data_IF_175034125604
#
_entry.id   IF_175034125604
#
_cell.length_a   1.000
_cell.length_b   1.000
_cell.length_c   1.000
_cell.angle_alpha   90.00
_cell.angle_beta   90.00
_cell.angle_gamma   90.00
#
_symmetry.space_group_name_H-M   'P 1'
#
loop_
_entity.id
_entity.type
_entity.pdbx_description
1 polymer ?
#
# COMPACT_ATOMS: atom_id res chain seq x y z
N UNK A 1 33.82 9.37 5.69
CA UNK A 1 32.55 10.01 4.71
C UNK A 1 31.50 9.94 5.42
N UNK A 2 30.49 11.32 4.65
CA UNK A 2 29.24 11.63 5.48
C UNK A 2 28.25 10.78 4.75
N UNK A 3 26.93 10.14 5.28
CA UNK A 3 26.19 9.56 4.63
C UNK A 3 25.05 10.50 4.08
N UNK A 4 24.98 10.42 3.00
CA UNK A 4 23.90 11.38 2.19
C UNK A 4 22.86 11.16 2.93
N UNK A 5 22.15 11.95 3.72
CA UNK A 5 20.30 11.81 4.01
C UNK A 5 19.96 12.95 3.25
N UNK A 6 19.64 12.23 2.34
CA UNK A 6 18.13 12.76 1.55
C UNK A 6 17.45 13.79 2.45
N UNK A 7 17.50 15.03 2.42
CA UNK A 7 16.20 15.78 2.91
C UNK A 7 14.62 15.75 2.85
N UNK A 8 14.04 15.00 1.95
CA UNK A 8 13.61 14.80 1.33
C UNK A 8 12.73 13.13 1.83
N UNK A 9 14.02 12.37 2.64
CA UNK A 9 13.82 11.27 3.56
C UNK A 9 12.83 11.91 4.95
N UNK A 10 11.62 11.80 4.49
CA UNK A 10 11.03 11.82 5.62
C UNK A 10 10.81 10.96 6.89
N UNK A 11 10.72 10.89 8.07
CA UNK A 11 10.81 10.21 9.19
C UNK A 11 9.24 9.77 9.71
N UNK A 12 8.89 10.00 8.69
CA UNK A 12 7.18 9.57 8.53
C UNK A 12 6.89 8.29 8.82
N UNK A 13 6.59 7.93 9.96
CA UNK A 13 5.97 6.92 10.58
C UNK A 13 5.54 5.75 9.30
N UNK A 14 6.39 5.02 8.83
CA UNK A 14 5.54 4.11 7.51
C UNK A 14 4.08 3.66 7.90
N UNK A 15 3.27 3.46 7.12
CA UNK A 15 1.63 3.18 7.46
C UNK A 15 1.85 1.92 7.52
N UNK A 16 2.57 1.24 7.00
CA UNK A 16 2.86 -0.15 7.47
C UNK A 16 3.56 -0.67 8.92
N UNK A 17 4.30 0.36 9.37
CA UNK A 17 4.30 -0.11 10.73
C UNK A 17 3.17 0.38 11.87
N UNK A 18 2.26 1.28 11.11
CA UNK A 18 0.96 1.79 12.09
C UNK A 18 0.18 0.03 12.36
N UNK A 19 0.19 -0.15 13.70
CA UNK A 19 -0.15 -1.52 14.40
C UNK A 19 -1.98 -1.46 14.05
N UNK A 20 -2.04 -2.42 13.60
CA UNK A 20 -3.74 -2.62 13.02
C UNK A 20 -4.18 -2.87 14.57
N UNK A 21 -5.65 -1.95 14.79
CA UNK A 21 -6.47 -1.32 15.48
C UNK A 21 -7.26 -3.02 15.82
N UNK A 22 -6.00 -3.49 16.39
CA UNK A 22 -7.29 -4.69 17.20
C UNK A 22 -8.29 -4.48 17.76
N UNK A 23 -9.29 -4.92 17.47
CA UNK A 23 -10.62 -4.88 18.05
C UNK A 23 -10.19 -4.22 20.04
N UNK A 24 -10.42 -3.63 20.13
CA UNK A 24 -10.35 -2.94 22.11
C UNK A 24 -12.03 -2.41 22.15
N UNK A 25 -11.96 -3.75 23.00
CA UNK A 25 -13.66 -3.35 23.73
C UNK A 25 -14.37 -2.27 24.04
N UNK A 26 -15.85 -2.41 23.51
CA UNK A 26 -16.54 -1.24 22.69
C UNK A 26 -16.87 -0.67 24.32
N UNK A 27 -16.30 0.51 25.04
CA UNK A 27 -16.99 1.15 26.24
C UNK A 27 -16.17 2.83 26.20
N UNK A 28 -14.80 3.04 26.07
CA UNK A 28 -14.38 4.49 26.09
C UNK A 28 -14.17 5.25 24.84
N UNK A 29 -14.53 4.31 23.53
CA UNK A 29 -13.91 4.74 22.14
C UNK A 29 -14.82 5.41 21.90
N UNK A 30 -16.10 5.86 22.04
CA UNK A 30 -16.98 6.47 21.24
C UNK A 30 -17.01 8.11 21.83
N UNK A 31 -16.23 8.48 23.43
CA UNK A 31 -15.83 9.99 23.58
C UNK A 31 -15.09 10.66 22.79
N UNK A 32 -14.49 9.59 22.22
CA UNK A 32 -13.27 10.84 21.30
C UNK A 32 -12.87 10.47 20.50
N UNK A 33 -13.83 10.09 19.86
CA UNK A 33 -14.41 10.35 18.03
C UNK A 33 -15.40 10.84 17.53
N UNK A 34 -15.98 11.89 18.28
CA UNK A 34 -16.87 12.75 18.21
C UNK A 34 -16.35 14.13 17.70
N UNK A 35 -15.25 14.54 18.68
CA UNK A 35 -14.26 15.55 18.26
C UNK A 35 -13.60 15.62 16.52
N UNK A 36 -12.81 14.06 16.15
CA UNK A 36 -12.10 13.94 14.78
C UNK A 36 -13.08 13.66 14.07
N UNK A 37 -14.10 13.64 13.86
CA UNK A 37 -15.08 13.05 12.88
C UNK A 37 -15.56 14.16 11.44
N UNK A 38 -15.18 15.43 12.26
CA UNK A 38 -15.58 16.07 10.61
C UNK A 38 -14.42 16.95 10.06
N UNK A 39 -13.30 15.94 9.78
CA UNK A 39 -12.17 16.40 8.86
C UNK A 39 -12.13 14.76 8.46
N UNK A 40 -12.39 14.15 8.34
CA UNK A 40 -12.46 12.05 7.94
C UNK A 40 -13.17 12.58 6.36
N UNK A 41 -11.58 12.66 5.55
CA UNK A 41 -11.55 12.44 4.01
C UNK A 41 -12.38 10.91 3.72
N UNK A 42 -13.76 11.31 2.82
CA UNK A 42 -13.97 10.04 2.04
C UNK A 42 -13.17 9.10 1.88
N UNK A 43 -12.86 7.73 2.62
CA UNK A 43 -11.53 7.41 1.75
C UNK A 43 -12.10 6.14 0.94
N UNK A 44 -11.65 6.35 -0.09
CA UNK A 44 -12.51 6.48 -1.62
C UNK A 44 -12.76 4.46 -1.60
N UNK A 45 -14.42 4.37 -1.79
CA UNK A 45 -14.71 2.73 -1.68
C UNK A 45 -13.90 2.03 -3.05
N UNK A 46 -13.54 3.20 -4.13
CA UNK A 46 -13.04 2.90 -5.09
C UNK A 46 -11.63 2.44 -5.14
N UNK A 47 -10.69 2.50 -4.53
CA UNK A 47 -9.17 1.88 -4.59
C UNK A 47 -9.39 0.98 -4.67
N UNK A 48 -8.39 0.41 -5.40
CA UNK A 48 -7.77 -1.20 -5.99
C UNK A 48 -7.06 -1.27 -4.55
N UNK A 49 -6.60 -1.00 -3.78
CA UNK A 49 -6.28 -1.39 -2.38
C UNK A 49 -6.06 -0.60 -1.14
N UNK A 50 -6.02 -1.36 0.01
CA UNK A 50 -6.62 -1.31 1.45
C UNK A 50 -5.66 0.27 1.86
N UNK A 51 -5.71 0.73 2.77
CA UNK A 51 -4.87 1.29 3.72
C UNK A 51 -3.53 1.08 3.99
N UNK A 52 -2.94 -0.38 3.61
CA UNK A 52 -2.03 -1.16 3.87
C UNK A 52 -1.35 -1.19 2.72
N UNK A 53 -1.84 -1.19 1.78
CA UNK A 53 -1.46 -1.79 0.19
C UNK A 53 -1.82 -3.08 -0.60
N UNK A 54 -2.74 -3.48 0.41
CA UNK A 54 -3.27 -4.99 0.23
C UNK A 54 -4.36 -4.79 -0.92
N UNK A 55 -4.33 -5.86 -1.82
CA UNK A 55 -5.73 -5.62 -3.04
C UNK A 55 -6.56 -5.99 -1.99
N UNK A 56 -7.75 -5.08 -1.93
CA UNK A 56 -9.09 -5.06 -1.75
C UNK A 56 -9.96 -6.80 -1.76
N UNK A 57 -10.30 -6.52 -2.77
CA UNK A 57 -10.79 -7.76 -3.32
C UNK A 57 -10.11 -9.06 -2.08
N UNK A 58 -9.14 -9.46 -2.45
CA UNK A 58 -8.41 -10.70 -1.43
C UNK A 58 -8.14 -10.62 -0.53
N UNK A 59 -7.21 -9.40 -0.42
CA UNK A 59 -6.50 -9.31 0.69
C UNK A 59 -4.98 -9.32 1.23
N UNK A 60 -4.71 -9.79 -0.62
CA UNK A 60 -3.45 -9.92 -0.54
C UNK A 60 -2.55 -8.91 -0.46
N UNK A 61 -1.19 -8.92 -0.06
CA UNK A 61 -0.11 -8.20 -0.10
C UNK A 61 0.98 -8.78 -1.57
N UNK A 62 0.22 -8.45 -2.64
CA UNK A 62 1.23 -8.84 -3.56
C UNK A 62 2.03 -7.59 -3.86
N UNK A 63 3.23 -7.65 -4.37
CA UNK A 63 4.19 -7.30 -5.08
C UNK A 63 3.62 -6.92 -6.85
N UNK A 64 4.29 -5.50 -7.07
CA UNK A 64 3.71 -5.15 -8.64
C UNK A 64 4.48 -6.07 -9.72
N UNK A 65 5.06 -6.86 -9.44
CA UNK A 65 6.29 -7.87 -10.32
C UNK A 65 4.91 -9.02 -10.48
N UNK A 66 4.01 -9.28 -9.77
CA UNK A 66 3.04 -10.46 -9.25
C UNK A 66 3.59 -11.86 -9.13
N UNK A 67 4.47 -11.52 -8.46
CA UNK A 67 5.33 -12.51 -7.18
C UNK A 67 4.65 -12.52 -5.72
N UNK A 68 4.26 -13.57 -5.15
CA UNK A 68 3.55 -13.59 -3.79
C UNK A 68 4.80 -13.71 -2.50
N UNK A 69 5.94 -14.04 -3.05
CA UNK A 69 7.22 -14.53 -2.38
C UNK A 69 8.35 -13.26 -2.81
N UNK A 70 8.08 -12.28 -3.28
CA UNK A 70 8.87 -10.76 -3.88
C UNK A 70 8.82 -10.34 -2.61
N UNK A 71 9.92 -9.78 -2.17
CA UNK A 71 10.22 -9.30 -0.67
C UNK A 71 9.69 -7.62 -0.86
N UNK A 72 10.10 -7.57 -2.53
CA UNK A 72 9.66 -5.90 -2.83
C UNK A 72 10.72 -6.01 -4.04
N UNK A 73 10.25 -5.37 -5.31
CA UNK A 73 11.18 -4.73 -6.33
C UNK A 73 11.83 -3.12 -6.50
N UNK A 74 11.05 -2.74 -5.20
CA UNK A 74 11.40 -1.29 -5.45
C UNK A 74 12.20 -0.91 -4.41
N UNK A 75 12.58 0.06 -4.20
CA UNK A 75 12.92 0.78 -2.99
C UNK A 75 11.38 1.29 -1.73
N UNK A 76 12.13 1.71 -0.64
CA UNK A 76 11.13 2.12 0.02
C UNK A 76 9.90 3.11 -0.40
N UNK A 77 8.76 3.34 -0.30
CA UNK A 77 8.10 3.68 -0.90
C UNK A 77 7.95 5.15 0.22
N UNK A 78 8.23 6.18 -0.25
CA UNK A 78 8.28 7.47 0.42
C UNK A 78 6.38 7.59 1.08
N UNK A 79 5.56 7.18 0.45
CA UNK A 79 4.30 7.27 1.65
C UNK A 79 4.25 6.49 2.74
N UNK A 80 4.36 4.94 2.13
CA UNK A 80 3.61 3.92 3.16
C UNK A 80 4.70 2.79 3.50
N UNK A 81 6.07 2.96 2.93
CA UNK A 81 7.40 2.25 3.24
C UNK A 81 7.59 0.99 2.63
N UNK A 82 6.52 0.57 2.19
CA UNK A 82 6.78 -0.75 1.40
C UNK A 82 7.90 -0.68 -0.05
N UNK A 83 8.53 -1.84 0.35
CA UNK A 83 9.80 -1.82 -1.04
C UNK A 83 8.32 -2.79 -2.41
N UNK A 84 7.51 -2.80 -1.96
CA UNK A 84 6.22 -3.41 -3.27
C UNK A 84 5.54 -2.70 -3.99
N UNK A 85 5.59 -1.12 -4.00
CA UNK A 85 4.64 -0.18 -4.14
C UNK A 85 4.61 0.04 -5.42
N UNK A 86 5.51 -0.04 -6.49
CA UNK A 86 5.96 0.60 -7.76
C UNK A 86 6.34 2.05 -8.17
N UNK A 87 6.11 2.47 -9.17
CA UNK A 87 6.32 4.02 -9.37
C UNK A 87 5.48 5.07 -8.44
N UNK A 88 4.02 4.53 -8.03
CA UNK A 88 3.20 4.81 -7.58
C UNK A 88 2.47 4.17 -6.44
N UNK A 89 2.43 4.73 -4.97
CA UNK A 89 2.04 4.28 -4.14
C UNK A 89 0.62 3.09 -3.84
N UNK A 90 0.95 1.90 -3.42
CA UNK A 90 -0.51 0.74 -3.71
C UNK A 90 -1.62 1.48 -2.66
N UNK A 91 -1.26 1.93 -2.00
CA UNK A 91 -2.38 2.89 -1.01
C UNK A 91 -3.49 4.30 -1.62
N UNK A 92 -2.60 4.66 -2.28
CA UNK A 92 -3.03 5.74 -3.20
C UNK A 92 -3.44 5.75 -4.59
N UNK A 93 -3.19 4.81 -5.21
CA UNK A 93 -3.29 4.35 -6.51
C UNK A 93 -4.81 3.27 -6.87
N UNK A 94 -5.42 3.77 -7.77
CA UNK A 94 -6.90 2.98 -7.77
C UNK A 94 -6.73 2.12 -9.15
N UNK A 95 -5.26 2.01 -9.55
CA UNK A 95 -5.23 0.70 -10.65
C UNK A 95 -4.66 -0.20 -10.06
N UNK A 96 -4.66 -1.35 -10.73
CA UNK A 96 -3.45 -2.64 -10.50
C UNK A 96 -2.86 -3.00 -11.98
N UNK A 97 -1.49 -3.22 -12.23
CA UNK A 97 -0.81 -3.70 -13.42
C UNK A 97 -1.97 -4.92 -13.75
N UNK A 98 -2.47 -5.04 -15.26
CA UNK A 98 -2.84 -6.16 -15.73
C UNK A 98 -1.89 -7.31 -15.87
N UNK A 99 -0.33 -6.76 -16.76
CA UNK A 99 0.01 -7.53 -17.32
C UNK A 99 1.51 -7.03 -17.00
N UNK A 100 2.89 -7.52 -17.30
CA UNK A 100 4.45 -7.66 -17.82
C UNK A 100 4.72 -8.06 -18.79
N UNK A 101 4.29 -7.50 -19.83
CA UNK A 101 5.17 -7.98 -21.14
C UNK A 101 6.73 -7.59 -21.09
N UNK A 102 7.65 -8.40 -21.15
CA UNK A 102 9.40 -7.91 -21.09
C UNK A 102 9.71 -7.70 -22.43
N UNK A 103 10.62 -6.59 -22.67
CA UNK A 103 10.60 -6.40 -23.76
C UNK A 103 11.99 -7.30 -24.66
N UNK A 104 11.95 -7.29 -25.50
CA UNK A 104 12.72 -8.43 -26.24
C UNK A 104 12.51 -9.93 -26.02
N UNK A 105 11.70 -10.44 -25.51
CA UNK A 105 11.31 -11.61 -25.05
C UNK A 105 9.49 -11.90 -25.17
N UNK A 106 9.63 -12.94 -25.88
CA UNK A 106 7.87 -13.98 -25.69
C UNK A 106 7.71 -14.42 -24.55
N UNK A 107 7.79 -13.50 -23.53
CA UNK A 107 6.98 -13.57 -22.07
C UNK A 107 6.31 -12.73 -21.62
N UNK A 108 5.13 -12.64 -21.14
CA UNK A 108 3.77 -12.07 -20.22
C UNK A 108 3.69 -12.88 -19.04
N UNK A 109 3.69 -11.86 -18.11
CA UNK A 109 3.32 -12.57 -17.01
C UNK A 109 2.05 -11.60 -16.83
N UNK A 110 0.63 -12.60 -16.49
CA UNK A 110 -0.45 -12.53 -16.10
C UNK A 110 -0.74 -11.82 -14.54
N UNK A 111 -1.23 -10.62 -14.23
CA UNK A 111 -1.81 -10.55 -13.16
C UNK A 111 -3.01 -11.88 -12.64
N UNK A 112 -2.51 -12.90 -11.94
CA UNK A 112 -3.76 -13.76 -11.45
C UNK A 112 -4.57 -12.94 -10.44
N UNK A 113 -4.34 -12.39 -9.76
CA UNK A 113 -4.89 -11.56 -8.61
C UNK A 113 -5.84 -10.71 -8.28
N UNK A 114 -6.40 -10.16 -9.75
CA UNK A 114 -7.15 -8.85 -9.50
C UNK A 114 -8.78 -10.25 -10.13
N UNK A 115 -9.64 -9.65 -9.44
CA UNK A 115 -10.84 -10.09 -9.74
C UNK A 115 -11.48 -9.66 -11.59
N UNK A 116 -11.39 -10.51 -12.13
CA UNK A 116 -11.94 -10.18 -13.77
C UNK A 116 -13.13 -9.34 -14.07
#
# INVERSE_FOLDING_TARGET
MKPYLDSDYSISRNLRQRHRKKGVSNEYSNYLDSENKKKGRKKCQNSAYDEYGNIRSNGLDICDCMNQECDGCWYNCRSCGSTRCGPQCRSNRKFFYEDITYDGKDLNIQNKYIPR
#
